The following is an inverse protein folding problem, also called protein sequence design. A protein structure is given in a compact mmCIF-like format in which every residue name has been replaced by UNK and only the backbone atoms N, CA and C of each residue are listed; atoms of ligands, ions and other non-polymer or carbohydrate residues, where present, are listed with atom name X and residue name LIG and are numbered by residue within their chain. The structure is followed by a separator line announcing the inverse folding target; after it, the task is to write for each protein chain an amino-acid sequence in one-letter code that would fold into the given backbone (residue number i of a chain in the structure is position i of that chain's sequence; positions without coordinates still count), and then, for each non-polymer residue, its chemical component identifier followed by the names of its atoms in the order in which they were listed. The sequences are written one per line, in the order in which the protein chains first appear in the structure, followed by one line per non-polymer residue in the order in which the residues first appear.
data_IF_526967305202
#
_entry.id   IF_526967305202
#
_cell.length_a   1.000
_cell.length_b   1.000
_cell.length_c   1.000
_cell.angle_alpha   90.00
_cell.angle_beta   90.00
_cell.angle_gamma   90.00
#
_symmetry.space_group_name_H-M   'P 1'
#
loop_
_entity.id
_entity.type
_entity.pdbx_description
1 polymer ?
#
# COMPACT_ATOMS: atom_id res chain seq x y z
N UNK A 1 -10.55 -9.07 -35.65
CA UNK A 1 -9.56 -9.39 -35.19
C UNK A 1 -9.21 -7.95 -34.16
N UNK A 2 -10.19 -7.32 -33.62
CA UNK A 2 -10.16 -6.29 -33.24
C UNK A 2 -10.27 -6.25 -31.68
N UNK A 3 -11.39 -6.97 -30.96
CA UNK A 3 -11.65 -6.98 -29.39
C UNK A 3 -10.19 -7.54 -28.73
N UNK A 4 -9.50 -8.30 -29.14
CA UNK A 4 -8.13 -8.88 -28.62
C UNK A 4 -7.13 -7.87 -28.37
N UNK A 5 -6.60 -7.06 -29.10
CA UNK A 5 -6.13 -6.43 -29.22
C UNK A 5 -6.79 -5.09 -28.42
N UNK A 6 -7.96 -5.03 -27.78
CA UNK A 6 -8.23 -3.81 -27.40
C UNK A 6 -8.27 -4.37 -25.63
N UNK A 7 -8.51 -5.58 -25.54
CA UNK A 7 -8.21 -6.15 -24.12
C UNK A 7 -7.10 -6.52 -23.67
N UNK A 8 -6.12 -6.54 -24.65
CA UNK A 8 -4.55 -6.71 -24.45
C UNK A 8 -4.19 -5.13 -23.80
N UNK A 9 -4.86 -3.83 -24.58
CA UNK A 9 -4.44 -3.00 -24.25
C UNK A 9 -5.04 -2.21 -23.17
N UNK A 10 -5.87 -2.75 -22.62
CA UNK A 10 -6.49 -2.37 -21.32
C UNK A 10 -5.74 -3.12 -20.15
N UNK A 11 -5.54 -3.79 -20.81
CA UNK A 11 -4.33 -4.82 -19.63
C UNK A 11 -3.42 -4.11 -19.10
N UNK A 12 -2.62 -3.96 -19.97
CA UNK A 12 -1.45 -3.08 -20.23
C UNK A 12 -1.48 -1.59 -19.79
N UNK A 13 -2.50 -0.82 -20.09
CA UNK A 13 -2.55 0.41 -19.61
C UNK A 13 -2.90 0.36 -17.78
N UNK A 14 -3.69 -0.39 -17.61
CA UNK A 14 -3.98 -0.72 -15.92
C UNK A 14 -2.65 -0.81 -15.32
N UNK A 15 -1.34 -1.40 -15.92
CA UNK A 15 -0.05 -1.86 -15.15
C UNK A 15 0.50 -0.88 -15.01
N UNK A 16 0.51 0.74 -16.00
CA UNK A 16 1.69 1.58 -15.80
C UNK A 16 0.88 3.16 -15.27
N UNK A 17 -0.45 2.62 -13.97
CA UNK A 17 -1.50 3.39 -13.78
C UNK A 17 -1.11 3.79 -12.15
N UNK A 18 -0.68 4.93 -11.89
CA UNK A 18 0.26 5.38 -10.69
C UNK A 18 -1.22 5.16 -9.39
N UNK A 19 -1.14 5.01 -8.64
CA UNK A 19 -2.06 5.13 -7.39
C UNK A 19 -1.11 5.77 -5.51
N UNK A 20 -1.88 6.87 -5.46
CA UNK A 20 -1.68 7.42 -4.34
C UNK A 20 -1.49 6.74 -3.08
N UNK A 21 -0.51 6.32 -2.43
CA UNK A 21 -0.75 5.44 -1.21
C UNK A 21 0.40 6.47 -0.07
N UNK A 22 -0.43 6.17 1.20
CA UNK A 22 0.07 6.66 2.40
C UNK A 22 0.88 5.72 3.64
N UNK A 23 1.69 6.23 4.33
CA UNK A 23 2.03 5.25 5.45
C UNK A 23 3.21 6.04 6.20
N UNK A 24 3.46 5.87 7.40
CA UNK A 24 4.65 6.40 7.85
C UNK A 24 5.66 5.45 8.06
N UNK A 25 7.27 6.12 8.70
CA UNK A 25 8.30 5.50 9.17
C UNK A 25 8.07 5.07 10.56
N UNK A 26 9.03 4.14 10.44
CA UNK A 26 8.81 3.02 12.05
C UNK A 26 10.27 3.22 12.58
N UNK A 27 10.13 3.34 14.01
CA UNK A 27 11.17 2.77 15.11
C UNK A 27 11.37 1.46 14.99
N UNK A 28 12.42 1.37 15.75
CA UNK A 28 12.76 -0.49 15.32
C UNK A 28 11.91 -1.03 15.72
N UNK A 29 11.33 -0.93 16.73
CA UNK A 29 10.22 -2.21 17.27
C UNK A 29 8.72 -1.51 16.64
N UNK A 30 9.10 -1.14 15.12
CA UNK A 30 8.22 -1.17 14.68
C UNK A 30 6.67 -0.11 15.04
N UNK A 31 7.12 0.37 15.94
CA UNK A 31 6.30 1.95 16.45
C UNK A 31 6.29 2.68 15.08
N UNK A 32 5.60 3.67 15.43
CA UNK A 32 5.34 4.67 14.16
C UNK A 32 5.91 5.85 14.82
N UNK A 33 7.01 6.19 14.06
CA UNK A 33 8.18 7.30 14.25
C UNK A 33 7.21 8.88 14.62
N UNK A 34 7.67 9.52 15.62
CA UNK A 34 7.26 10.61 15.75
C UNK A 34 8.31 11.57 16.03
N UNK A 35 7.61 12.98 16.06
CA UNK A 35 9.16 13.92 15.81
C UNK A 35 7.45 15.11 16.54
N UNK A 36 8.24 16.33 17.15
CA UNK A 36 7.81 17.51 17.56
C UNK A 36 7.59 18.54 16.86
N UNK A 37 6.69 19.09 16.33
CA UNK A 37 6.62 20.19 15.36
C UNK A 37 6.26 21.30 16.16
N UNK A 38 7.01 22.52 16.04
CA UNK A 38 6.18 23.88 16.69
C UNK A 38 5.55 23.89 18.11
N UNK A 39 6.24 22.93 18.92
CA UNK A 39 5.81 22.41 20.62
C UNK A 39 5.00 21.17 20.40
N UNK A 40 4.04 20.89 19.78
CA UNK A 40 3.04 19.91 19.50
C UNK A 40 4.11 18.34 19.29
N UNK A 41 4.20 17.50 20.10
CA UNK A 41 4.51 16.55 20.64
C UNK A 41 3.74 14.88 19.66
N UNK A 42 4.53 13.89 19.64
CA UNK A 42 3.89 13.03 18.84
C UNK A 42 3.24 13.11 17.76
N UNK A 43 3.94 13.93 16.73
CA UNK A 43 3.45 13.87 15.01
C UNK A 43 4.17 12.82 14.17
N UNK A 44 3.32 11.73 14.18
CA UNK A 44 3.22 10.94 13.50
C UNK A 44 4.47 11.45 12.13
N UNK A 45 5.46 11.06 12.17
CA UNK A 45 6.39 11.46 10.46
C UNK A 45 5.87 10.63 9.58
N UNK A 46 4.36 11.03 9.01
CA UNK A 46 4.04 10.35 7.71
C UNK A 46 4.61 10.03 6.27
N UNK A 47 4.38 9.88 5.20
CA UNK A 47 4.91 9.50 3.74
C UNK A 47 3.87 9.52 2.64
N UNK A 48 3.76 9.76 1.68
CA UNK A 48 3.23 9.53 0.87
C UNK A 48 3.79 9.08 -0.75
N UNK A 49 3.09 7.78 -1.70
CA UNK A 49 4.25 7.42 -2.56
C UNK A 49 3.23 7.16 -3.23
N UNK A 50 3.51 7.26 -4.90
CA UNK A 50 2.62 6.89 -5.85
C UNK A 50 3.85 5.27 -6.39
N UNK A 51 2.53 4.31 -6.66
CA UNK A 51 2.83 3.08 -7.01
C UNK A 51 2.13 2.78 -8.10
N UNK A 52 2.69 1.63 -8.94
CA UNK A 52 2.15 1.01 -10.34
C UNK A 52 1.53 -0.03 -8.82
N UNK A 53 0.90 -0.80 -9.74
CA UNK A 53 0.09 -2.29 -9.06
C UNK A 53 0.96 -3.59 -9.12
N UNK A 54 2.18 -3.71 -9.58
CA UNK A 54 3.23 -4.04 -9.70
C UNK A 54 4.50 -3.55 -8.28
N UNK A 55 4.83 -2.41 -8.45
CA UNK A 55 5.30 -1.43 -7.32
C UNK A 55 4.77 -2.24 -6.44
N UNK A 56 3.02 -1.88 -5.98
CA UNK A 56 2.74 -2.59 -4.46
C UNK A 56 2.94 -4.40 -4.30
N UNK A 57 2.58 -4.37 -5.53
CA UNK A 57 2.69 -6.38 -5.48
C UNK A 57 4.05 -6.54 -4.98
N UNK A 58 5.38 -5.84 -5.07
CA UNK A 58 6.68 -6.02 -4.93
C UNK A 58 6.40 -5.77 -3.32
N UNK A 59 6.23 -5.10 -3.17
CA UNK A 59 6.10 -4.46 -1.60
C UNK A 59 5.69 -5.31 -0.68
N UNK A 60 4.34 -5.63 -1.00
CA UNK A 60 4.04 -6.75 -0.63
C UNK A 60 4.47 -7.91 -0.61
N UNK A 61 4.95 -8.57 -1.63
CA UNK A 61 5.78 -9.87 -1.35
C UNK A 61 7.37 -9.73 -0.48
N UNK A 62 7.95 -8.81 -0.78
CA UNK A 62 8.99 -8.87 0.00
C UNK A 62 8.59 -8.08 2.04
N UNK A 63 7.38 -7.54 1.96
CA UNK A 63 6.53 -7.01 2.92
C UNK A 63 7.00 -8.33 4.39
N UNK A 64 7.59 -7.81 5.45
CA UNK A 64 7.98 -8.42 6.92
C UNK A 64 6.66 -9.10 7.27
N UNK A 65 5.68 -7.90 7.19
CA UNK A 65 4.32 -8.60 7.80
C UNK A 65 3.07 -8.18 7.21
N UNK A 66 1.94 -8.59 6.92
CA UNK A 66 0.94 -8.00 6.43
C UNK A 66 -0.06 -8.26 7.51
N UNK A 67 -0.86 -7.27 7.48
CA UNK A 67 -1.88 -7.26 8.96
C UNK A 67 -2.96 -6.82 8.66
N UNK A 68 -4.45 -7.44 7.93
CA UNK A 68 -5.84 -6.43 7.80
C UNK A 68 -6.09 -6.11 9.22
N UNK A 69 -6.80 -4.86 8.74
CA UNK A 69 -7.14 -4.13 9.98
C UNK A 69 -8.78 -3.68 8.99
N UNK A 70 -9.14 -2.61 10.12
CA UNK A 70 -10.40 -1.86 10.10
C UNK A 70 -11.02 -1.82 8.04
N UNK A 71 -9.57 -1.30 7.60
CA UNK A 71 -10.02 0.15 6.73
C UNK A 71 -9.25 -0.90 5.59
N UNK A 72 -8.63 -1.59 5.78
CA UNK A 72 -7.42 -2.12 4.51
C UNK A 72 -6.45 -3.29 5.19
N UNK A 73 -5.67 -3.05 4.79
CA UNK A 73 -3.85 -3.42 5.26
C UNK A 73 -2.96 -2.91 5.59
N UNK A 74 -2.39 -3.43 6.58
CA UNK A 74 -1.28 -2.73 7.33
C UNK A 74 0.05 -3.42 6.58
N UNK A 75 0.74 -2.89 5.61
CA UNK A 75 2.25 -3.46 5.30
C UNK A 75 3.27 -3.28 5.44
N UNK A 76 3.97 -3.67 6.91
CA UNK A 76 5.47 -3.53 7.00
C UNK A 76 6.72 -4.01 5.98
N UNK A 77 7.49 -3.39 6.01
CA UNK A 77 8.42 -3.37 4.85
C UNK A 77 9.45 -2.77 5.21
N UNK A 78 11.23 -2.75 4.85
CA UNK A 78 12.23 -2.34 4.53
C UNK A 78 12.63 -1.81 3.45
N UNK A 79 12.49 -0.41 2.91
CA UNK A 79 13.34 -0.13 1.75
C UNK A 79 14.70 1.12 2.21
N UNK A 80 15.97 0.82 1.95
CA UNK A 80 17.22 1.30 2.01
C UNK A 80 17.97 0.81 3.97
N UNK A 81 17.21 0.49 4.33
CA UNK A 81 17.45 0.41 5.94
C UNK A 81 16.38 0.75 6.61
N UNK A 82 15.89 1.51 5.92
CA UNK A 82 14.44 2.41 6.50
C UNK A 82 13.09 1.58 6.84
N UNK A 83 12.84 1.34 8.19
CA UNK A 83 11.55 0.42 8.12
C UNK A 83 10.23 1.48 8.27
N UNK A 84 9.45 1.04 7.73
CA UNK A 84 8.31 1.48 7.05
C UNK A 84 6.64 0.75 7.34
N UNK A 85 5.55 1.45 6.84
CA UNK A 85 4.04 1.11 7.19
C UNK A 85 3.13 1.79 6.05
N UNK A 86 3.15 0.84 5.22
CA UNK A 86 2.16 1.26 4.18
C UNK A 86 0.51 0.94 4.55
N UNK A 87 -0.15 1.86 4.20
CA UNK A 87 -1.84 1.21 4.27
C UNK A 87 -2.05 0.83 2.94
N UNK A 88 -2.57 0.01 2.66
CA UNK A 88 -3.43 -0.21 1.76
C UNK A 88 -5.18 -0.35 1.63
N UNK A 89 -6.03 0.66 1.63
CA UNK A 89 -7.23 0.76 1.80
C UNK A 89 -8.13 -0.10 0.89
N UNK A 90 -9.55 -0.52 2.22
CA UNK A 90 -10.46 -0.95 1.28
C UNK A 90 -11.27 0.04 0.46
N UNK A 91 -12.16 0.14 -0.76
CA UNK A 91 -12.46 0.63 -1.78
C UNK A 91 -13.82 0.94 -1.02
N UNK A 92 -14.39 -0.75 -0.31
CA UNK A 92 -15.43 -0.08 0.55
C UNK A 92 -16.03 -0.83 1.79
N UNK A 93 -16.01 0.20 2.61
CA UNK A 93 -15.72 -0.20 4.57
C UNK A 93 -16.30 -1.39 5.19
N UNK A 94 -17.10 -2.46 4.13
CA UNK A 94 -17.89 -3.74 4.65
C UNK A 94 -17.75 -5.10 3.98
N UNK A 95 -16.57 -4.98 3.24
CA UNK A 95 -16.41 -6.46 2.66
C UNK A 95 -15.88 -7.45 4.07
N UNK A 96 -16.98 -7.69 4.14
CA UNK A 96 -17.03 -9.36 5.23
C UNK A 96 -16.09 -10.75 4.21
N UNK A 97 -15.97 -10.57 2.84
CA UNK A 97 -15.41 -11.30 2.49
C UNK A 97 -14.09 -11.00 2.82
N UNK A 98 -13.39 -11.69 4.08
CA UNK A 98 -11.74 -11.98 3.51
C UNK A 98 -10.83 -12.26 2.27
N UNK A 99 -10.45 -11.06 1.95
CA UNK A 99 -9.54 -11.44 0.71
C UNK A 99 -8.14 -11.12 1.34
N UNK A 100 -7.14 -11.78 0.91
CA UNK A 100 -5.84 -11.59 1.01
C UNK A 100 -5.39 -10.70 0.20
N UNK A 101 -4.12 -9.96 0.42
CA UNK A 101 -3.97 -8.73 0.18
C UNK A 101 -3.34 -8.69 -1.58
N UNK A 102 -3.12 -9.69 -2.04
CA UNK A 102 -3.51 -9.51 -3.79
C UNK A 102 -4.10 -9.89 -4.34
N UNK A 103 -5.41 -10.60 -3.70
CA UNK A 103 -6.65 -10.76 -4.66
C UNK A 103 -7.31 -8.98 -4.26
N UNK A 104 -6.96 -8.33 -3.14
CA UNK A 104 -7.79 -7.52 -3.45
C UNK A 104 -6.60 -6.12 -4.11
N UNK A 105 -5.34 -6.02 -4.43
CA UNK A 105 -4.72 -5.29 -5.39
C UNK A 105 -5.18 -5.81 -6.67
N UNK A 106 -5.47 -7.29 -6.95
CA UNK A 106 -5.77 -7.45 -8.16
C UNK A 106 -7.15 -6.68 -9.16
N UNK A 107 -7.82 -6.21 -7.75
CA UNK A 107 -9.39 -6.27 -7.85
C UNK A 107 -9.56 -4.48 -7.93
N UNK A 108 -9.19 -3.61 -7.34
CA UNK A 108 -9.09 -2.25 -7.74
C UNK A 108 -7.73 -1.42 -8.07
N UNK A 109 -6.78 -2.24 -7.46
CA UNK A 109 -5.88 -1.16 -8.01
C UNK A 109 -5.05 -2.18 -9.31
#
# INVERSE_FOLDING_TARGET
MNKMNEQINLLELDNDKLWQFYGHYCNDDWSAKTETVNGVTDIVLGFSVKLTKNELKKICRDAIEISRIKYGYSVRFLTNNVKKELFVRFDNYTTSKKRDVFEHINLYF
#
